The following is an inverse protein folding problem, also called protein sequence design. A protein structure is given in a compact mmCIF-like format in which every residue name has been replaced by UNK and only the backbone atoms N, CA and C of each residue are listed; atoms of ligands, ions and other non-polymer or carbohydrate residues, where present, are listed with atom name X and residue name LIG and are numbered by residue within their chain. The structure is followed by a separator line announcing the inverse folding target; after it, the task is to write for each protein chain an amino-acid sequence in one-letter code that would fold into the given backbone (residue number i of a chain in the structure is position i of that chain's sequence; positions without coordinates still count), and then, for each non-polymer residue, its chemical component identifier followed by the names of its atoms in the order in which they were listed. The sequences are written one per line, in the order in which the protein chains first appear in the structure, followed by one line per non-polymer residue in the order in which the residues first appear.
data_IF_727488727031
#
_entry.id   IF_727488727031
#
_cell.length_a   1.000
_cell.length_b   1.000
_cell.length_c   1.000
_cell.angle_alpha   90.00
_cell.angle_beta   90.00
_cell.angle_gamma   90.00
#
_symmetry.space_group_name_H-M   'P 1'
#
loop_
_entity.id
_entity.type
_entity.pdbx_description
1 polymer ?
#
# COMPACT_ATOMS: atom_id res chain seq x y z
N UNK A 1 29.12 -11.63 -11.29
CA UNK A 1 28.42 -10.44 -10.14
C UNK A 1 27.31 -11.65 -9.73
N UNK A 2 26.80 -11.59 -8.41
CA UNK A 2 25.66 -12.50 -8.06
C UNK A 2 24.38 -11.77 -7.94
N UNK A 3 23.68 -12.08 -8.71
CA UNK A 3 22.68 -11.14 -8.85
C UNK A 3 21.50 -11.12 -7.37
N UNK A 4 21.62 -12.78 -7.04
CA UNK A 4 20.60 -12.72 -6.20
C UNK A 4 20.75 -12.24 -4.51
N UNK A 5 22.30 -12.47 -4.62
CA UNK A 5 22.64 -11.16 -3.71
C UNK A 5 22.60 -9.38 -3.57
N UNK A 6 22.38 -9.25 -4.77
CA UNK A 6 22.59 -7.82 -5.57
C UNK A 6 20.89 -6.95 -5.21
N UNK A 7 20.01 -8.36 -5.19
CA UNK A 7 18.65 -8.01 -5.07
C UNK A 7 17.86 -8.27 -3.97
N UNK A 8 18.85 -9.11 -2.95
CA UNK A 8 18.57 -9.16 -1.45
C UNK A 8 18.51 -7.66 -0.11
N UNK A 9 17.10 -7.14 -0.66
CA UNK A 9 17.35 -5.73 0.41
C UNK A 9 16.63 -6.46 1.53
N UNK A 10 16.06 -7.54 1.80
CA UNK A 10 16.01 -7.95 3.41
C UNK A 10 17.55 -8.53 3.75
N UNK A 11 18.44 -9.03 3.19
CA UNK A 11 19.49 -9.38 3.99
C UNK A 11 20.74 -7.60 4.19
N UNK A 12 20.48 -6.94 3.56
CA UNK A 12 20.40 -5.26 3.44
C UNK A 12 19.85 -4.37 4.66
N UNK A 13 18.75 -5.16 5.14
CA UNK A 13 18.09 -3.92 5.66
C UNK A 13 17.75 -5.56 7.03
N UNK A 14 18.47 -5.44 7.70
CA UNK A 14 18.29 -6.99 9.11
C UNK A 14 16.87 -6.51 9.31
N UNK A 15 16.51 -5.40 10.04
CA UNK A 15 15.63 -4.93 10.59
C UNK A 15 13.91 -5.29 9.87
N UNK A 16 14.16 -5.44 8.65
CA UNK A 16 12.98 -5.63 8.31
C UNK A 16 11.54 -6.03 8.43
N UNK A 17 11.53 -7.26 9.29
CA UNK A 17 10.44 -7.87 9.50
C UNK A 17 10.09 -7.00 10.76
N UNK A 18 10.37 -6.17 11.99
CA UNK A 18 9.97 -5.33 12.87
C UNK A 18 9.63 -3.46 11.49
N UNK A 19 10.08 -3.46 10.84
CA UNK A 19 9.48 -2.72 10.31
C UNK A 19 8.32 -3.01 9.54
N UNK A 20 8.09 -4.16 8.44
CA UNK A 20 6.95 -4.68 7.87
C UNK A 20 5.77 -4.81 9.25
N UNK A 21 6.18 -5.23 10.49
CA UNK A 21 5.19 -5.75 11.78
C UNK A 21 4.34 -4.35 11.39
N UNK A 22 5.54 -3.11 11.90
CA UNK A 22 5.10 -1.83 12.43
C UNK A 22 4.77 -0.95 10.81
N UNK A 23 4.51 -1.69 10.01
CA UNK A 23 3.79 -0.69 8.86
C UNK A 23 2.41 -1.57 8.74
N UNK A 24 2.39 -2.92 9.36
CA UNK A 24 0.71 -3.08 9.36
C UNK A 24 0.27 -2.97 10.34
N UNK A 25 0.36 -2.39 11.58
CA UNK A 25 -0.21 -2.23 12.67
C UNK A 25 -0.22 -0.75 12.62
N UNK A 26 0.36 0.18 11.83
CA UNK A 26 0.08 1.62 11.75
C UNK A 26 -0.63 1.67 11.00
N UNK A 27 -0.93 1.00 10.14
CA UNK A 27 -1.90 0.81 8.96
C UNK A 27 -3.40 0.78 9.25
N UNK A 28 -3.18 -0.52 10.14
CA UNK A 28 -4.39 -1.08 10.55
C UNK A 28 -5.14 0.25 11.58
N UNK A 29 -3.66 0.92 12.36
CA UNK A 29 -4.65 2.08 13.71
C UNK A 29 -5.39 3.41 12.53
N UNK A 30 -4.18 3.74 11.69
CA UNK A 30 -4.75 4.46 10.47
C UNK A 30 -6.38 4.52 9.77
N UNK A 31 -6.55 3.01 9.24
CA UNK A 31 -7.56 3.11 8.87
C UNK A 31 -8.65 3.43 9.97
N UNK A 32 -8.41 2.51 11.45
CA UNK A 32 -9.43 2.38 12.09
C UNK A 32 -10.42 4.06 12.94
N UNK A 33 -9.28 5.06 12.48
CA UNK A 33 -9.62 6.43 12.70
C UNK A 33 -9.86 7.14 11.69
N UNK A 34 -10.01 6.84 10.36
CA UNK A 34 -10.04 8.10 9.26
C UNK A 34 -11.45 7.00 8.42
N UNK A 35 -12.46 8.00 8.03
CA UNK A 35 -13.11 7.87 7.13
C UNK A 35 -12.51 7.52 6.25
N UNK A 36 -12.86 6.21 5.12
CA UNK A 36 -12.27 6.24 4.02
C UNK A 36 -12.90 5.06 3.42
N UNK A 37 -13.36 4.91 1.95
CA UNK A 37 -14.14 3.91 1.04
C UNK A 37 -12.85 2.76 1.13
N UNK A 38 -13.64 1.64 1.34
CA UNK A 38 -12.42 0.51 1.81
C UNK A 38 -13.01 -0.47 0.40
N UNK A 39 -12.29 -0.82 -0.53
CA UNK A 39 -12.13 -2.21 -0.93
C UNK A 39 -12.57 -1.98 -2.48
N UNK A 40 -12.85 -0.68 -2.57
CA UNK A 40 -13.11 -0.17 -3.95
C UNK A 40 -13.05 -1.05 -5.20
N UNK A 41 -13.74 -1.68 -6.01
CA UNK A 41 -13.62 -2.76 -7.12
C UNK A 41 -13.21 -1.48 -8.33
N UNK A 42 -12.07 -1.80 -8.72
CA UNK A 42 -11.34 -1.31 -10.08
C UNK A 42 -11.45 -2.11 -11.49
N UNK A 43 -11.76 -3.30 -10.53
CA UNK A 43 -11.04 -4.64 -12.29
C UNK A 43 -11.82 -6.30 -11.40
N UNK A 44 -12.18 -7.06 -12.36
CA UNK A 44 -12.43 -8.08 -12.04
C UNK A 44 -11.79 -9.11 -11.07
N UNK A 45 -10.57 -9.18 -10.77
CA UNK A 45 -9.66 -10.07 -10.02
C UNK A 45 -10.25 -9.72 -8.40
N UNK A 46 -9.83 -10.60 -7.70
CA UNK A 46 -9.96 -10.39 -6.26
C UNK A 46 -9.43 -9.46 -5.53
N UNK A 47 -7.95 -9.30 -6.16
CA UNK A 47 -6.95 -8.02 -5.49
C UNK A 47 -6.97 -6.90 -5.98
N UNK A 48 -8.16 -6.58 -7.62
CA UNK A 48 -7.88 -5.28 -7.92
C UNK A 48 -9.12 -4.25 -7.09
N UNK A 49 -8.67 -4.16 -5.93
CA UNK A 49 -9.35 -3.22 -4.89
C UNK A 49 -8.21 -2.31 -4.65
N UNK A 50 -9.10 -1.00 -4.53
CA UNK A 50 -8.43 0.47 -4.17
C UNK A 50 -8.93 0.78 -2.60
N UNK A 51 -8.54 1.30 -1.69
CA UNK A 51 -8.72 2.06 -0.24
C UNK A 51 -8.85 3.33 -0.80
N UNK A 52 -9.64 4.22 -0.63
CA UNK A 52 -10.20 5.82 -0.98
C UNK A 52 -9.97 6.64 0.45
N UNK A 53 -8.91 7.57 0.52
CA UNK A 53 -9.41 8.26 1.62
C UNK A 53 -9.27 9.71 1.44
N UNK A 54 -10.87 10.62 1.34
CA UNK A 54 -10.93 11.95 0.69
C UNK A 54 -10.48 12.60 2.02
N UNK A 55 -10.27 13.90 1.92
CA UNK A 55 -10.42 15.63 2.94
C UNK A 55 -11.35 15.97 2.59
N UNK A 56 -12.51 15.62 1.83
CA UNK A 56 -13.91 16.34 1.85
C UNK A 56 -14.11 16.88 0.37
N UNK A 57 -13.28 17.82 0.09
CA UNK A 57 -13.44 18.62 -1.66
C UNK A 57 -12.41 17.99 -2.53
N UNK A 58 -13.20 18.61 -3.94
CA UNK A 58 -12.52 17.35 -5.17
C UNK A 58 -11.12 18.27 -4.97
N UNK A 59 -10.47 17.48 -5.48
CA UNK A 59 -9.16 18.04 -5.71
C UNK A 59 -7.88 16.54 -5.94
N UNK A 60 -6.50 16.99 -6.18
CA UNK A 60 -6.05 16.26 -6.55
C UNK A 60 -6.07 14.70 -6.15
N UNK A 61 -5.51 13.75 -6.63
CA UNK A 61 -5.35 12.20 -6.21
C UNK A 61 -4.09 12.00 -6.29
N UNK A 62 -3.21 11.38 -5.14
CA UNK A 62 -1.99 10.79 -4.94
C UNK A 62 -2.59 9.46 -4.61
N UNK A 63 -1.83 8.49 -5.85
CA UNK A 63 -2.08 7.02 -5.94
C UNK A 63 -0.50 6.53 -5.35
N UNK A 64 -0.78 5.87 -4.25
CA UNK A 64 0.25 5.17 -3.85
C UNK A 64 0.20 3.63 -4.27
N UNK A 65 1.05 3.23 -5.08
CA UNK A 65 1.45 2.09 -5.42
C UNK A 65 2.58 0.93 -4.47
N UNK A 66 2.37 0.00 -3.80
CA UNK A 66 2.96 -0.42 -3.44
C UNK A 66 4.01 -1.51 -3.76
N UNK A 67 5.54 -1.32 -3.39
CA UNK A 67 6.52 -3.11 -3.77
C UNK A 67 5.88 -4.11 -3.61
N UNK A 68 6.76 -4.90 -3.17
CA UNK A 68 7.28 -6.20 -2.88
C UNK A 68 7.28 -7.29 -3.99
N UNK A 69 8.36 -6.79 -5.19
CA UNK A 69 8.67 -7.26 -6.06
C UNK A 69 7.83 -8.31 -6.58
N UNK A 70 7.14 -7.86 -6.94
CA UNK A 70 5.26 -8.22 -7.61
C UNK A 70 4.87 -9.52 -6.98
N UNK A 71 5.45 -9.90 -5.63
CA UNK A 71 5.05 -11.34 -5.21
C UNK A 71 4.44 -10.98 -3.40
N UNK A 72 4.87 -10.24 -3.13
CA UNK A 72 4.05 -10.09 -1.56
C UNK A 72 3.38 -8.53 -1.72
N UNK A 73 2.86 -8.74 -0.32
CA UNK A 73 1.81 -7.28 0.42
C UNK A 73 1.20 -7.14 -0.15
N UNK A 74 -0.04 -6.50 0.07
CA UNK A 74 -1.87 -5.30 -0.47
C UNK A 74 -1.62 -4.34 0.26
N UNK A 75 -2.49 -3.63 0.16
CA UNK A 75 -3.00 -2.24 0.40
C UNK A 75 -2.68 -1.89 2.23
N UNK A 76 -3.67 -3.27 2.47
CA UNK A 76 -3.24 -3.27 4.10
C UNK A 76 -2.72 -2.97 4.91
N UNK A 77 -1.11 -2.87 4.33
CA UNK A 77 -0.16 -2.46 5.00
C UNK A 77 0.57 -1.20 4.77
N UNK A 78 -0.27 -0.64 4.14
CA UNK A 78 0.49 0.93 3.85
C UNK A 78 -0.64 2.22 3.80
N UNK A 79 -1.73 2.01 4.29
CA UNK A 79 -2.71 2.81 4.68
C UNK A 79 -2.25 4.13 5.11
N UNK A 80 -1.20 4.36 6.55
CA UNK A 80 -0.83 5.24 6.92
C UNK A 80 -0.39 6.15 5.88
N UNK A 81 0.27 5.68 4.86
CA UNK A 81 1.08 6.46 4.15
C UNK A 81 -0.15 7.84 3.12
N UNK A 82 -1.48 7.79 3.06
CA UNK A 82 -3.20 8.71 3.13
C UNK A 82 -2.33 9.90 3.78
N UNK A 83 -2.04 9.85 5.23
CA UNK A 83 -1.78 11.39 6.14
C UNK A 83 -1.47 12.32 5.43
N UNK A 84 -0.28 12.10 4.69
CA UNK A 84 0.54 13.35 4.43
C UNK A 84 -0.58 13.90 3.44
N UNK A 85 -0.88 13.43 2.09
CA UNK A 85 -2.13 13.98 1.07
C UNK A 85 -3.23 14.37 1.81
N UNK A 86 -3.93 13.58 2.60
CA UNK A 86 -5.00 14.56 3.26
C UNK A 86 -4.47 15.60 4.33
N UNK A 87 -3.42 15.73 4.68
CA UNK A 87 -3.38 17.06 5.22
C UNK A 87 -2.76 17.89 4.18
N UNK A 88 -2.18 17.68 3.22
CA UNK A 88 -2.54 18.77 1.61
C UNK A 88 -3.91 19.07 1.12
N UNK A 89 -4.79 18.54 1.83
CA UNK A 89 -6.06 18.21 1.32
C UNK A 89 -6.14 17.82 -0.10
N UNK A 90 -5.42 17.24 -0.25
CA UNK A 90 -5.56 15.64 -1.49
C UNK A 90 -6.22 14.43 -1.28
N UNK A 91 -6.78 13.57 -1.86
CA UNK A 91 -7.70 12.20 -1.95
C UNK A 91 -6.13 11.36 -2.15
N UNK A 92 -5.92 10.24 -1.05
CA UNK A 92 -4.64 9.64 -1.26
C UNK A 92 -5.87 8.04 -1.56
N UNK A 93 -5.55 7.18 -2.85
CA UNK A 93 -5.90 6.13 -3.25
C UNK A 93 -4.86 4.88 -3.21
N UNK A 94 -4.99 3.91 -2.32
CA UNK A 94 -3.91 2.75 -2.42
C UNK A 94 -4.53 1.66 -2.45
N UNK A 95 -4.00 1.05 -4.06
CA UNK A 95 -4.81 -0.15 -4.24
C UNK A 95 -3.94 -1.31 -4.36
N UNK A 96 -4.55 -2.46 -3.95
CA UNK A 96 -4.05 -3.81 -4.57
C UNK A 96 -3.84 -4.36 -5.62
N UNK A 97 -3.29 -4.97 -6.11
CA UNK A 97 -2.79 -5.78 -7.40
C UNK A 97 -2.71 -7.15 -7.10
N UNK A 98 -2.99 -7.92 -8.28
CA UNK A 98 -2.94 -9.53 -8.57
C UNK A 98 -0.92 -9.38 -8.44
N UNK A 99 -0.72 -10.64 -7.72
CA UNK A 99 0.91 -11.18 -7.60
C UNK A 99 1.00 -11.97 -8.49
N UNK A 100 2.31 -12.53 -8.87
CA UNK A 100 2.91 -13.73 -9.81
C UNK A 100 2.79 -14.23 -8.32
N UNK A 101 2.91 -16.29 -9.06
CA UNK A 101 2.74 -16.27 -10.05
C UNK A 101 1.79 -16.55 -10.78
N UNK A 102 0.87 -15.36 -10.33
CA UNK A 102 -0.61 -15.50 -10.78
C UNK A 102 -1.40 -14.90 -11.49
N UNK A 103 -0.46 -13.91 -12.10
CA UNK A 103 -0.39 -13.27 -13.07
C UNK A 103 0.55 -13.09 -14.06
N UNK A 104 1.14 -12.81 -15.14
CA UNK A 104 2.09 -12.45 -15.89
C UNK A 104 2.03 -11.53 -16.85
#
# INVERSE_FOLDING_TARGET
MNLAAEYDNRARVPEHPDIIARWQRDAKAFRANRKAQLDCRYGARPRNIVDVFEPGSAGPIVLFIHGGYWRSFDKSYFSHFASVPLQLRYTAAIPSYSLCPEVS
#
